data_IF_667958929106
#
_entry.id   IF_667958929106
#
_cell.length_a   1.000
_cell.length_b   1.000
_cell.length_c   1.000
_cell.angle_alpha   90.00
_cell.angle_beta   90.00
_cell.angle_gamma   90.00
#
_symmetry.space_group_name_H-M   'P 1'
#
loop_
_entity.id
_entity.type
_entity.pdbx_description
1 polymer ?
#
# COMPACT_ATOMS: atom_id res chain seq x y z
N UNK A 1 -15.81 -8.84 -9.05
CA UNK A 1 -15.27 -7.08 -9.65
C UNK A 1 -14.49 -6.94 -10.38
N UNK A 2 -13.86 -7.95 -11.39
CA UNK A 2 -13.06 -8.11 -12.31
C UNK A 2 -13.83 -7.33 -13.40
N UNK A 3 -14.78 -7.41 -13.63
CA UNK A 3 -15.45 -6.73 -14.64
C UNK A 3 -15.20 -5.56 -15.10
N UNK A 4 -15.37 -4.69 -13.66
CA UNK A 4 -15.26 -3.34 -13.08
C UNK A 4 -13.36 -2.81 -14.08
N UNK A 5 -12.66 -3.34 -13.79
CA UNK A 5 -11.46 -3.37 -13.99
C UNK A 5 -11.44 -3.74 -16.11
N UNK A 6 -12.33 -4.64 -16.33
CA UNK A 6 -12.13 -4.62 -17.92
C UNK A 6 -12.47 -3.76 -18.96
N UNK A 7 -13.23 -2.61 -18.42
CA UNK A 7 -14.06 -1.41 -18.86
C UNK A 7 -12.98 -0.41 -19.09
N UNK A 8 -11.95 -0.81 -18.17
CA UNK A 8 -10.90 0.19 -18.15
C UNK A 8 -9.44 -0.37 -18.53
N UNK A 9 -8.63 0.94 -19.35
CA UNK A 9 -7.73 0.46 -19.98
C UNK A 9 -6.51 -0.15 -18.99
N UNK A 10 -5.24 -0.53 -19.65
CA UNK A 10 -4.21 -0.83 -19.14
C UNK A 10 -3.90 -0.59 -17.71
N UNK A 11 -3.53 -1.33 -17.10
CA UNK A 11 -3.33 -0.78 -15.52
C UNK A 11 -2.05 0.18 -15.80
N UNK A 12 -1.95 1.04 -14.59
CA UNK A 12 -0.58 2.18 -15.26
C UNK A 12 -0.02 1.93 -13.86
N UNK A 13 -0.52 1.37 -12.76
CA UNK A 13 0.69 0.89 -12.16
C UNK A 13 0.24 -0.39 -11.19
N UNK A 14 1.07 -1.51 -10.84
CA UNK A 14 1.28 -2.34 -9.89
C UNK A 14 1.82 -2.66 -8.42
N UNK A 15 1.30 -1.73 -7.52
CA UNK A 15 1.71 -1.63 -6.21
C UNK A 15 1.72 -2.59 -5.25
N UNK A 16 2.82 -3.60 -5.18
CA UNK A 16 3.04 -4.78 -3.76
C UNK A 16 3.59 -3.91 -2.74
N UNK A 17 2.73 -3.66 -1.53
CA UNK A 17 3.55 -2.88 -0.40
C UNK A 17 3.79 -4.39 0.51
N UNK A 18 5.23 -4.61 0.03
CA UNK A 18 5.32 -5.81 1.33
C UNK A 18 5.82 -5.01 2.15
N UNK A 19 5.37 -4.82 3.59
CA UNK A 19 5.51 -4.53 4.85
C UNK A 19 5.03 -5.68 6.43
N UNK A 20 6.13 -6.41 6.40
CA UNK A 20 6.16 -7.34 7.25
C UNK A 20 4.81 -8.42 7.42
N UNK A 21 4.87 -9.34 7.94
CA UNK A 21 3.77 -10.05 8.20
C UNK A 21 2.30 -10.28 7.79
N UNK A 22 2.31 -8.90 7.58
CA UNK A 22 0.48 -8.52 6.79
C UNK A 22 0.28 -9.35 5.36
N UNK A 23 -0.89 -9.95 5.48
CA UNK A 23 -1.22 -10.78 4.22
C UNK A 23 -1.13 -9.28 2.71
N UNK A 24 -0.60 -9.55 2.05
CA UNK A 24 -0.92 -9.17 1.07
C UNK A 24 -2.08 -7.98 0.21
N UNK A 25 -1.51 -7.05 1.00
CA UNK A 25 -2.60 -5.30 0.12
C UNK A 25 -1.24 -5.33 -1.22
N UNK A 26 -2.57 -5.89 -2.24
CA UNK A 26 -2.41 -5.54 -3.66
C UNK A 26 -3.10 -4.23 -4.26
N UNK A 27 -2.62 -3.09 -4.52
CA UNK A 27 -2.32 -2.18 -4.88
C UNK A 27 -2.79 -2.20 -6.51
N UNK A 28 -3.72 -1.54 -7.46
CA UNK A 28 -3.98 -1.39 -8.81
C UNK A 28 -4.56 -0.06 -9.28
N UNK A 29 -3.43 0.67 -9.89
CA UNK A 29 -4.27 1.56 -10.66
C UNK A 29 -4.53 1.32 -12.10
N UNK A 30 -6.11 2.06 -12.44
CA UNK A 30 -6.67 1.82 -13.67
C UNK A 30 -6.92 3.50 -14.17
N UNK A 31 -6.48 3.62 -15.18
CA UNK A 31 -7.01 5.08 -15.96
C UNK A 31 -8.10 5.24 -16.74
N UNK A 32 -9.12 5.76 -16.42
CA UNK A 32 -10.05 5.94 -17.11
C UNK A 32 -10.34 7.44 -17.87
N UNK A 33 -11.01 7.59 -18.24
CA UNK A 33 -10.94 9.26 -19.71
C UNK A 33 -10.72 10.26 -18.96
N UNK A 34 -11.28 10.11 -17.50
CA UNK A 34 -12.27 11.26 -16.90
C UNK A 34 -11.61 11.15 -15.58
N UNK A 35 -11.36 10.15 -15.26
CA UNK A 35 -11.04 9.70 -13.25
C UNK A 35 -10.10 8.59 -13.53
N UNK A 36 -9.23 8.09 -12.17
CA UNK A 36 -8.99 7.29 -11.89
C UNK A 36 -9.31 6.02 -10.77
N UNK A 37 -9.16 4.80 -11.21
CA UNK A 37 -9.98 3.76 -10.54
C UNK A 37 -8.22 3.15 -9.49
N UNK A 38 -9.16 3.30 -8.22
CA UNK A 38 -7.87 2.92 -7.26
C UNK A 38 -8.59 1.47 -6.78
N UNK A 39 -7.89 0.47 -6.88
CA UNK A 39 -7.93 -0.86 -6.42
C UNK A 39 -7.52 -1.57 -5.25
N UNK A 40 -7.47 -1.53 -3.95
CA UNK A 40 -6.69 -2.15 -2.99
C UNK A 40 -7.78 -3.29 -2.40
N UNK A 41 -6.96 -4.50 -2.80
CA UNK A 41 -6.89 -5.71 -2.46
C UNK A 41 -6.19 -6.53 -1.85
N UNK A 42 -7.21 -6.12 -0.18
CA UNK A 42 -6.81 -6.64 1.24
C UNK A 42 -6.98 -8.50 1.15
N UNK A 43 -6.19 -9.28 1.45
CA UNK A 43 -6.57 -10.81 0.83
C UNK A 43 -7.85 -11.19 1.48
N UNK A 44 -8.78 -10.74 2.29
CA UNK A 44 -10.28 -10.97 2.02
C UNK A 44 -11.30 -10.59 1.85
N UNK A 45 -11.02 -8.42 1.30
CA UNK A 45 -11.82 -7.60 0.81
C UNK A 45 -10.71 -6.67 -0.14
N UNK A 46 -11.82 -6.47 -0.95
CA UNK A 46 -11.48 -5.75 -2.09
C UNK A 46 -12.11 -4.36 -2.00
N UNK A 47 -11.12 -3.61 -2.13
CA UNK A 47 -11.93 -1.84 -1.95
C UNK A 47 -11.87 -1.08 -3.35
N UNK A 48 -12.94 -0.67 -4.34
CA UNK A 48 -12.60 0.19 -4.92
C UNK A 48 -12.61 1.83 -4.85
N UNK A 49 -11.86 2.65 -5.35
CA UNK A 49 -12.41 4.11 -4.93
C UNK A 49 -12.05 4.89 -6.25
N UNK A 50 -12.98 5.71 -6.82
CA UNK A 50 -12.38 6.48 -7.88
C UNK A 50 -12.15 7.79 -7.55
N UNK A 51 -11.70 8.02 -8.57
CA UNK A 51 -11.07 9.55 -8.26
C UNK A 51 -11.05 10.46 -9.62
N UNK A 52 -11.55 11.37 -9.86
CA UNK A 52 -12.26 12.18 -10.93
C UNK A 52 -10.84 13.17 -11.39
N UNK A 53 -10.44 13.31 -12.52
CA UNK A 53 -9.24 14.60 -12.68
C UNK A 53 -9.47 15.74 -12.34
N UNK A 54 -11.29 16.28 -12.40
CA UNK A 54 -11.48 17.46 -11.87
C UNK A 54 -11.51 17.83 -10.77
N UNK A 55 -11.77 17.17 -10.09
CA UNK A 55 -11.57 17.57 -8.40
C UNK A 55 -10.00 16.70 -7.82
N UNK A 56 -9.09 16.21 -8.68
CA UNK A 56 -7.49 16.06 -8.20
C UNK A 56 -6.84 17.82 -7.81
N UNK A 57 -6.83 18.55 -7.15
CA UNK A 57 -6.25 19.24 -6.98
C UNK A 57 -4.61 19.96 -7.10
N UNK A 58 -4.15 18.39 -6.20
CA UNK A 58 -2.77 18.24 -5.88
C UNK A 58 -2.57 17.19 -5.67
N UNK A 59 -0.92 16.26 -5.66
CA UNK A 59 -0.81 14.56 -5.35
C UNK A 59 0.25 15.53 -4.94
N UNK A 60 0.45 14.57 -3.72
CA UNK A 60 1.20 14.65 -2.33
C UNK A 60 2.11 13.51 -2.57
N UNK A 61 3.43 13.71 -2.49
CA UNK A 61 4.21 12.27 -2.19
C UNK A 61 4.73 12.59 -0.85
N UNK A 62 4.65 11.84 -0.14
CA UNK A 62 4.85 12.09 1.44
C UNK A 62 6.12 10.67 1.62
N UNK A 63 7.30 10.85 2.17
CA UNK A 63 8.46 10.24 2.71
C UNK A 63 7.23 8.79 4.12
N UNK A 64 7.43 7.61 3.81
CA UNK A 64 7.06 7.32 4.64
C UNK A 64 7.75 6.80 6.13
N UNK A 65 7.64 7.28 7.00
CA UNK A 65 8.96 7.07 8.18
C UNK A 65 8.75 5.40 9.12
N UNK A 66 7.85 4.95 8.82
CA UNK A 66 7.66 4.06 9.23
C UNK A 66 8.73 2.97 8.92
N UNK A 67 9.87 3.03 8.07
CA UNK A 67 10.64 1.97 8.02
C UNK A 67 11.66 2.57 9.59
N UNK A 68 11.78 3.69 10.10
CA UNK A 68 12.87 3.81 11.24
C UNK A 68 11.92 3.34 12.10
N UNK A 69 11.07 3.38 12.83
CA UNK A 69 9.89 2.79 14.14
C UNK A 69 10.15 1.52 13.52
N UNK A 70 10.35 0.72 12.56
CA UNK A 70 10.24 -0.30 12.43
C UNK A 70 11.86 -0.93 13.28
N UNK A 71 12.80 -0.31 12.53
CA UNK A 71 14.22 -0.47 12.68
C UNK A 71 14.53 0.17 14.52
N UNK A 72 13.98 0.98 15.13
CA UNK A 72 14.17 1.05 16.43
C UNK A 72 13.15 -0.14 17.04
N UNK A 73 11.96 -0.40 16.65
CA UNK A 73 11.67 -1.47 17.17
C UNK A 73 12.52 -2.54 17.50
N UNK A 74 12.78 -3.27 16.11
CA UNK A 74 13.71 -4.61 15.72
C UNK A 74 15.40 -3.92 16.90
N UNK A 75 15.88 -3.02 17.05
CA UNK A 75 16.78 -2.66 17.54
C UNK A 75 16.64 -2.82 19.30
N UNK A 76 15.56 -2.44 19.30
CA UNK A 76 15.21 -2.63 21.02
C UNK A 76 15.09 -3.85 21.81
N UNK A 77 14.30 -4.90 20.82
CA UNK A 77 13.95 -6.07 20.54
C UNK A 77 15.28 -6.78 20.61
N UNK A 78 16.16 -6.46 19.82
CA UNK A 78 17.71 -7.28 19.76
C UNK A 78 18.33 -7.35 20.98
N UNK A 79 18.08 -5.55 21.70
CA UNK A 79 18.93 -5.04 22.79
C UNK A 79 18.61 -6.08 23.92
N UNK A 80 16.80 -6.30 24.29
CA UNK A 80 16.33 -7.12 25.19
C UNK A 80 16.83 -8.62 25.08
N UNK A 81 17.14 -9.17 23.91
CA UNK A 81 17.10 -10.57 23.91
C UNK A 81 18.75 -10.71 24.00
N UNK A 82 19.46 -9.59 24.00
CA UNK A 82 21.30 -10.37 24.07
C UNK A 82 21.05 -9.81 25.88
N UNK A 83 20.32 -8.87 26.66
CA UNK A 83 20.49 -8.91 27.52
C UNK A 83 20.00 -9.84 28.41
N UNK A 84 18.77 -11.01 28.19
CA UNK A 84 18.09 -12.12 28.47
C UNK A 84 19.41 -13.42 28.69
N UNK A 85 20.02 -12.93 27.49
CA UNK A 85 20.86 -14.61 27.01
C UNK A 85 22.56 -14.08 28.00
N UNK A 86 22.44 -12.91 28.38
CA UNK A 86 23.94 -12.65 29.16
C UNK A 86 23.32 -12.88 30.54
N UNK A 87 22.24 -12.54 31.52
CA UNK A 87 21.67 -12.77 32.50
C UNK A 87 21.69 -14.30 32.63
#
# INVERSE_FOLDING_TARGET
>A
MAEQAEQYGRALSRGRKHLGLSPYNTYRLYLGSDHVLHVAASGYSERSKRFYFKDIQAMVITKTRSALWIGVVLGALLLTAVLVIWD
#
